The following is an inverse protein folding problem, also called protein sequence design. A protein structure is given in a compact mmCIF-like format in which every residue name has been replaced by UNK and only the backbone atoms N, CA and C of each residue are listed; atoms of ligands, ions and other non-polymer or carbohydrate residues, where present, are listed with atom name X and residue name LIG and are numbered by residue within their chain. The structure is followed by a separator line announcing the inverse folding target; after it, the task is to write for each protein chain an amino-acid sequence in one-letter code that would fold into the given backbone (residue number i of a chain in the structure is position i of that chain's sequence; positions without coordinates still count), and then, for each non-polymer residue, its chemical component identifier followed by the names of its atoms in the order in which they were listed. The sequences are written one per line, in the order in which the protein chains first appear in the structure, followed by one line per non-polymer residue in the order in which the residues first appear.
data_IF_123407992926
#
_entry.id   IF_123407992926
#
_cell.length_a   1.000
_cell.length_b   1.000
_cell.length_c   1.000
_cell.angle_alpha   90.00
_cell.angle_beta   90.00
_cell.angle_gamma   90.00
#
_symmetry.space_group_name_H-M   'P 1'
#
loop_
_entity.id
_entity.type
_entity.pdbx_description
1 polymer ?
#
# COMPACT_ATOMS: atom_id res chain seq x y z
N UNK A 1 -32.81 28.84 -54.10
CA UNK A 1 -31.28 29.44 -53.74
C UNK A 1 -31.36 31.03 -54.50
N UNK A 2 -31.76 31.41 -52.77
CA UNK A 2 -31.70 33.03 -53.43
C UNK A 2 -31.28 33.42 -52.17
N UNK A 3 -29.77 34.58 -52.84
CA UNK A 3 -28.88 34.99 -52.07
C UNK A 3 -28.96 36.44 -51.18
N UNK A 4 -28.75 36.57 -49.41
CA UNK A 4 -28.14 37.99 -49.05
C UNK A 4 -29.11 39.09 -49.02
N UNK A 5 -29.42 39.37 -47.63
CA UNK A 5 -28.75 40.80 -47.68
C UNK A 5 -28.70 40.72 -45.73
N UNK A 6 -27.78 40.83 -45.05
CA UNK A 6 -27.49 40.99 -43.75
C UNK A 6 -27.96 42.86 -43.41
N UNK A 7 -27.89 42.82 -41.99
CA UNK A 7 -27.39 44.62 -41.37
C UNK A 7 -27.98 43.81 -39.73
N UNK A 8 -27.42 43.95 -38.38
CA UNK A 8 -26.82 44.37 -37.58
C UNK A 8 -27.57 45.43 -36.94
N UNK A 9 -27.05 46.05 -35.64
CA UNK A 9 -27.04 46.64 -34.69
C UNK A 9 -27.92 46.22 -33.46
N UNK A 10 -27.67 45.77 -31.88
CA UNK A 10 -26.46 46.60 -30.43
C UNK A 10 -27.25 47.11 -29.97
N UNK A 11 -27.24 46.83 -28.69
CA UNK A 11 -27.45 47.81 -27.64
C UNK A 11 -28.93 47.82 -26.74
N UNK A 12 -29.02 46.98 -25.28
CA UNK A 12 -29.06 48.00 -24.07
C UNK A 12 -30.65 48.50 -23.75
N UNK A 13 -31.17 48.00 -22.91
CA UNK A 13 -31.30 48.87 -21.40
C UNK A 13 -31.67 47.32 -20.20
N UNK A 14 -31.08 47.91 -19.42
CA UNK A 14 -31.28 48.50 -18.35
C UNK A 14 -32.59 47.96 -17.59
N UNK A 15 -32.62 47.27 -16.15
CA UNK A 15 -33.19 47.53 -15.05
C UNK A 15 -32.09 46.96 -13.70
N UNK A 16 -31.49 48.09 -13.56
CA UNK A 16 -31.01 47.99 -11.91
C UNK A 16 -32.16 48.11 -10.74
N UNK A 17 -32.43 47.33 -10.17
CA UNK A 17 -33.14 48.25 -8.63
C UNK A 17 -32.35 47.15 -7.52
N UNK A 18 -31.16 47.87 -7.09
CA UNK A 18 -30.19 47.83 -5.89
C UNK A 18 -30.75 48.49 -4.34
N UNK A 19 -30.04 47.86 -3.63
CA UNK A 19 -30.44 48.47 -1.96
C UNK A 19 -31.57 48.14 -1.49
N UNK A 20 -30.92 47.65 0.32
CA UNK A 20 -29.98 48.10 1.01
C UNK A 20 -29.71 47.00 1.96
N UNK A 21 -28.90 46.37 2.51
CA UNK A 21 -27.76 46.64 3.75
C UNK A 21 -26.90 45.61 3.49
N UNK A 22 -25.53 46.10 3.12
CA UNK A 22 -24.82 46.92 3.87
C UNK A 22 -23.49 45.40 4.11
N UNK A 23 -22.41 46.20 3.79
CA UNK A 23 -20.93 45.25 3.76
C UNK A 23 -20.23 45.75 5.33
N UNK A 24 -19.54 44.43 5.73
CA UNK A 24 -18.35 44.25 5.86
C UNK A 24 -17.83 45.52 7.22
N UNK A 25 -17.60 44.84 8.31
CA UNK A 25 -16.15 44.55 9.05
C UNK A 25 -15.68 43.78 10.05
N UNK A 26 -14.91 42.73 10.32
CA UNK A 26 -13.85 42.32 11.45
C UNK A 26 -14.36 40.86 11.98
N UNK A 27 -13.27 40.27 11.53
CA UNK A 27 -12.85 38.85 11.91
C UNK A 27 -13.28 37.98 12.75
N UNK A 28 -13.42 36.87 12.27
CA UNK A 28 -12.73 35.53 13.23
C UNK A 28 -12.86 34.45 12.49
N UNK A 29 -12.03 33.34 12.64
CA UNK A 29 -12.01 31.94 11.94
C UNK A 29 -12.92 30.82 12.40
N UNK A 30 -13.30 30.21 11.92
CA UNK A 30 -13.88 28.75 11.95
C UNK A 30 -14.60 27.94 11.07
N UNK A 31 -13.94 26.94 10.28
CA UNK A 31 -14.68 25.78 9.96
C UNK A 31 -15.41 25.72 8.64
N UNK A 32 -14.76 25.33 7.20
CA UNK A 32 -15.72 25.04 6.45
C UNK A 32 -15.49 23.84 6.28
N UNK A 33 -16.78 23.74 6.23
CA UNK A 33 -17.28 21.86 5.78
C UNK A 33 -16.76 20.87 5.27
N UNK A 34 -16.05 19.88 5.74
CA UNK A 34 -15.52 18.32 5.07
C UNK A 34 -16.97 18.56 3.96
N UNK A 35 -16.23 18.38 2.72
CA UNK A 35 -17.05 18.13 1.17
C UNK A 35 -16.78 16.44 1.59
N UNK A 36 -17.92 15.64 1.21
CA UNK A 36 -18.52 14.85 1.18
C UNK A 36 -18.15 14.04 -0.14
N UNK A 37 -17.17 13.42 -0.58
CA UNK A 37 -17.35 12.97 -1.39
C UNK A 37 -17.69 10.82 -1.15
N UNK A 38 -19.25 11.23 -1.60
CA UNK A 38 -19.77 10.16 -1.51
C UNK A 38 -19.75 8.94 -2.65
N UNK A 39 -18.08 8.30 -2.37
CA UNK A 39 -18.54 6.50 -2.65
C UNK A 39 -19.37 6.19 -0.96
N UNK A 40 -20.52 5.50 -1.74
CA UNK A 40 -21.93 5.67 -0.73
C UNK A 40 -21.79 4.72 0.00
N UNK A 41 -20.49 4.83 1.44
CA UNK A 41 -20.07 3.80 2.35
C UNK A 41 -20.38 4.49 3.70
N UNK A 42 -20.92 4.69 4.77
CA UNK A 42 -21.34 5.09 5.74
C UNK A 42 -19.62 5.11 6.58
N UNK A 43 -19.48 6.68 6.63
CA UNK A 43 -18.16 6.48 7.20
C UNK A 43 -17.66 5.90 8.35
N UNK A 44 -16.93 5.45 8.86
CA UNK A 44 -16.03 4.55 9.92
C UNK A 44 -16.46 3.13 9.88
N UNK A 45 -16.64 2.59 8.60
CA UNK A 45 -16.65 1.05 8.22
C UNK A 45 -15.45 0.57 7.74
N UNK A 46 -14.87 -0.38 8.26
CA UNK A 46 -13.91 -1.28 8.23
C UNK A 46 -14.21 -1.64 7.16
N UNK A 47 -13.79 -1.44 5.84
CA UNK A 47 -13.89 -1.96 4.07
C UNK A 47 -13.43 -3.10 4.25
N UNK A 48 -12.15 -2.95 4.11
CA UNK A 48 -11.38 -4.53 4.01
C UNK A 48 -12.19 -6.17 4.59
N UNK A 49 -12.17 -7.27 4.16
CA UNK A 49 -12.57 -8.05 5.21
C UNK A 49 -11.45 -8.74 5.34
N UNK A 50 -11.57 -9.37 7.07
CA UNK A 50 -9.99 -9.28 8.14
C UNK A 50 -10.70 -10.76 9.42
N UNK A 51 -9.84 -11.45 9.21
CA UNK A 51 -10.54 -12.48 10.27
C UNK A 51 -9.46 -12.85 11.62
N UNK A 52 -9.70 -12.74 12.47
CA UNK A 52 -8.87 -13.35 13.86
C UNK A 52 -8.85 -14.67 14.08
N UNK A 53 -7.85 -15.55 13.66
CA UNK A 53 -7.62 -16.76 14.06
C UNK A 53 -6.36 -16.99 14.43
N UNK A 54 -6.41 -18.23 15.31
CA UNK A 54 -5.18 -18.38 16.34
C UNK A 54 -4.48 -17.30 16.82
N UNK A 55 -5.30 -15.95 17.46
CA UNK A 55 -4.17 -14.98 17.48
C UNK A 55 -4.07 -13.97 16.76
N UNK A 56 -4.11 -14.50 15.47
CA UNK A 56 -3.29 -13.60 14.28
C UNK A 56 -5.02 -12.97 13.35
N UNK A 57 -4.60 -11.85 13.46
CA UNK A 57 -5.39 -10.79 12.34
C UNK A 57 -4.99 -11.39 10.73
N UNK A 58 -5.74 -12.30 10.01
CA UNK A 58 -5.67 -12.31 8.58
C UNK A 58 -6.36 -11.50 7.55
N UNK A 59 -5.70 -10.49 6.57
CA UNK A 59 -6.67 -9.90 6.00
C UNK A 59 -6.91 -10.16 4.21
N UNK A 60 -7.95 -9.85 4.07
CA UNK A 60 -8.35 -10.34 2.40
C UNK A 60 -7.42 -9.01 1.45
N UNK A 61 -6.77 -9.97 0.55
CA UNK A 61 -6.22 -9.01 -0.59
C UNK A 61 -6.61 -8.89 -1.76
N UNK A 62 -7.79 -9.01 -2.16
CA UNK A 62 -8.53 -8.55 -3.44
C UNK A 62 -7.96 -10.02 -3.92
N UNK A 63 -8.00 -11.27 -4.02
CA UNK A 63 -7.17 -12.40 -4.88
C UNK A 63 -8.56 -12.84 -5.75
N UNK A 64 -9.65 -12.82 -5.37
CA UNK A 64 -11.00 -13.06 -6.13
C UNK A 64 -11.65 -14.00 -4.74
N UNK A 65 -12.74 -14.76 -5.02
CA UNK A 65 -13.72 -15.33 -4.31
C UNK A 65 -14.38 -16.33 -4.74
N UNK A 66 -13.49 -16.95 -6.29
CA UNK A 66 -13.91 -18.01 -6.83
C UNK A 66 -13.28 -18.77 -7.13
N UNK A 67 -12.07 -18.96 -6.14
CA UNK A 67 -10.75 -19.46 -6.18
C UNK A 67 -11.40 -21.19 -6.19
N UNK A 68 -10.51 -22.16 -5.98
CA UNK A 68 -10.62 -23.51 -5.52
C UNK A 68 -9.66 -23.74 -4.27
N UNK A 69 -10.08 -24.36 -3.37
CA UNK A 69 -9.41 -24.69 -2.40
C UNK A 69 -7.87 -25.65 -2.19
N UNK A 70 -6.87 -24.92 -2.19
CA UNK A 70 -5.47 -25.81 -2.30
C UNK A 70 -5.44 -27.21 -1.48
N UNK A 71 -5.34 -27.90 -1.99
CA UNK A 71 -4.33 -29.33 -1.28
C UNK A 71 -4.22 -29.04 -0.09
N UNK A 72 -4.26 -30.09 1.09
CA UNK A 72 -3.43 -29.57 2.86
C UNK A 72 -4.16 -28.86 3.19
N UNK A 73 -5.62 -28.33 2.86
CA UNK A 73 -6.45 -27.04 3.54
C UNK A 73 -7.40 -28.13 4.29
N UNK A 74 -7.65 -27.91 5.54
CA UNK A 74 -9.04 -28.40 6.32
C UNK A 74 -9.50 -27.72 7.11
N UNK A 75 -10.59 -27.64 7.29
CA UNK A 75 -11.79 -26.97 8.22
C UNK A 75 -11.30 -26.74 9.54
N UNK A 76 -10.90 -25.36 9.94
CA UNK A 76 -10.50 -25.09 11.53
C UNK A 76 -11.82 -24.62 12.28
N UNK A 77 -12.65 -24.18 11.47
CA UNK A 77 -14.23 -23.64 12.41
C UNK A 77 -15.25 -22.73 11.47
N UNK A 78 -16.03 -21.78 11.79
CA UNK A 78 -16.70 -21.04 11.30
C UNK A 78 -16.91 -19.33 12.13
N UNK A 79 -17.02 -18.26 11.42
CA UNK A 79 -17.14 -17.41 11.17
C UNK A 79 -18.13 -16.86 12.60
N UNK A 80 -17.97 -16.22 13.82
CA UNK A 80 -19.52 -16.51 14.81
C UNK A 80 -19.32 -15.18 15.44
N UNK A 81 -19.00 -14.02 14.51
CA UNK A 81 -19.28 -12.65 14.72
C UNK A 81 -18.46 -11.78 13.37
N UNK A 82 -19.26 -10.93 13.46
CA UNK A 82 -18.85 -10.03 11.94
C UNK A 82 -19.01 -8.64 12.79
N UNK A 83 -17.95 -7.77 12.27
CA UNK A 83 -18.33 -6.66 12.92
C UNK A 83 -17.84 -5.40 11.59
N UNK A 84 -18.43 -4.14 11.90
CA UNK A 84 -18.06 -3.77 10.33
C UNK A 84 -17.51 -2.11 10.80
N UNK A 85 -17.24 -1.87 12.56
CA UNK A 85 -16.78 -0.76 12.33
C UNK A 85 -15.46 -0.75 13.92
N UNK A 86 -15.17 -2.25 14.11
CA UNK A 86 -14.20 -2.54 15.36
C UNK A 86 -13.42 -4.03 14.49
N UNK A 87 -12.16 -3.49 14.97
CA UNK A 87 -11.07 -5.42 14.43
C UNK A 87 -11.45 -6.44 14.93
N UNK A 88 -11.23 -7.76 14.61
CA UNK A 88 -11.20 -8.96 15.19
C UNK A 88 -10.68 -9.35 16.03
N UNK A 89 -11.18 -8.90 17.73
CA UNK A 89 -10.21 -8.92 18.81
C UNK A 89 -10.31 -10.57 19.45
N UNK A 90 -11.02 -11.65 18.74
CA UNK A 90 -11.32 -12.89 19.22
C UNK A 90 -11.34 -13.58 18.14
N UNK A 91 -11.19 -15.22 18.53
CA UNK A 91 -10.49 -15.86 17.38
C UNK A 91 -12.32 -16.43 17.09
N UNK A 92 -12.06 -16.85 15.62
CA UNK A 92 -13.41 -16.49 14.84
C UNK A 92 -14.35 -15.38 14.62
N UNK A 93 -13.46 -14.40 15.21
CA UNK A 93 -14.25 -12.87 14.53
C UNK A 93 -14.16 -12.62 13.33
N UNK A 94 -14.67 -12.06 12.64
CA UNK A 94 -14.29 -11.16 11.22
C UNK A 94 -14.80 -9.82 11.13
N UNK A 95 -14.41 -8.70 10.42
CA UNK A 95 -14.73 -7.28 10.46
C UNK A 95 -14.25 -6.91 8.82
N UNK A 96 -15.06 -6.31 8.39
CA UNK A 96 -15.27 -5.84 6.85
C UNK A 96 -16.66 -6.39 6.05
N UNK A 97 -16.24 -5.91 4.83
CA UNK A 97 -17.51 -5.98 3.79
C UNK A 97 -17.54 -7.27 3.77
N UNK A 98 -18.88 -8.00 3.22
CA UNK A 98 -19.60 -9.09 2.37
C UNK A 98 -18.45 -10.12 3.29
N UNK A 99 -18.71 -10.17 4.80
CA UNK A 99 -18.46 -11.69 5.34
C UNK A 99 -19.87 -11.34 6.26
N UNK A 100 -20.16 -13.17 6.43
CA UNK A 100 -21.14 -13.54 6.93
C UNK A 100 -20.87 -14.84 8.53
N UNK A 101 -21.69 -14.40 9.03
CA UNK A 101 -21.37 -15.65 10.49
C UNK A 101 -21.74 -16.87 9.83
N UNK A 102 -20.97 -17.50 10.06
CA UNK A 102 -21.05 -19.12 9.69
C UNK A 102 -20.03 -19.56 8.73
N UNK A 103 -19.72 -18.73 7.75
CA UNK A 103 -18.44 -18.85 6.81
C UNK A 103 -17.45 -20.04 7.31
N UNK A 104 -17.40 -20.67 6.70
CA UNK A 104 -16.18 -21.89 6.84
C UNK A 104 -14.63 -20.97 6.49
N UNK A 105 -14.10 -21.40 7.47
CA UNK A 105 -12.10 -20.95 7.50
C UNK A 105 -11.61 -22.12 7.61
N UNK A 106 -10.73 -22.10 6.59
CA UNK A 106 -9.74 -22.99 5.94
C UNK A 106 -8.08 -23.17 6.51
N UNK A 107 -7.65 -24.04 7.16
CA UNK A 107 -6.24 -23.54 7.58
C UNK A 107 -5.25 -24.82 6.53
N UNK A 108 -3.79 -24.45 6.70
CA UNK A 108 -3.18 -25.42 6.63
C UNK A 108 -2.30 -25.60 7.99
N UNK A 109 -1.68 -27.33 7.73
CA UNK A 109 -0.83 -27.47 9.01
C UNK A 109 0.47 -27.06 8.67
N UNK A 110 0.82 -26.54 7.53
CA UNK A 110 2.46 -26.76 6.66
C UNK A 110 2.12 -24.95 6.61
N UNK A 111 1.28 -24.49 6.02
CA UNK A 111 1.35 -22.84 5.91
C UNK A 111 0.21 -22.03 7.00
N UNK A 112 1.18 -21.73 7.97
CA UNK A 112 0.82 -20.87 8.54
C UNK A 112 0.16 -19.43 8.41
N UNK A 113 0.85 -18.55 7.71
CA UNK A 113 0.42 -17.51 6.97
C UNK A 113 -1.21 -17.48 6.45
N UNK A 114 -1.48 -18.15 5.99
CA UNK A 114 -2.47 -18.12 4.84
C UNK A 114 -3.53 -18.65 5.40
N UNK A 115 -4.53 -18.05 5.23
CA UNK A 115 -6.04 -18.77 5.72
C UNK A 115 -6.92 -18.79 4.28
N UNK A 116 -8.42 -19.37 4.54
CA UNK A 116 -9.30 -19.28 3.02
C UNK A 116 -10.29 -19.38 3.62
N UNK A 117 -11.44 -18.34 3.24
CA UNK A 117 -12.45 -18.38 3.16
C UNK A 117 -13.58 -19.38 1.84
N UNK A 118 -14.48 -19.49 2.68
CA UNK A 118 -15.77 -20.11 2.17
C UNK A 118 -16.63 -19.37 1.28
N UNK A 119 -16.68 -19.22 0.27
CA UNK A 119 -18.04 -18.14 -0.48
C UNK A 119 -18.75 -18.72 -0.99
N UNK A 120 -19.79 -18.87 -1.76
CA UNK A 120 -20.63 -19.42 -2.72
C UNK A 120 -20.00 -19.91 -4.17
N UNK A 121 -19.19 -18.89 -4.17
CA UNK A 121 -18.80 -18.65 -5.57
C UNK A 121 -17.43 -19.67 -5.82
N UNK A 122 -17.14 -20.11 -4.38
CA UNK A 122 -15.54 -20.88 -4.37
C UNK A 122 -14.84 -20.23 -2.85
N UNK A 123 -13.39 -20.27 -3.16
CA UNK A 123 -12.97 -20.02 -1.77
C UNK A 123 -12.09 -18.60 -2.21
N UNK A 124 -11.91 -17.91 -0.40
CA UNK A 124 -10.81 -16.41 -1.21
C UNK A 124 -9.89 -16.56 0.33
N UNK A 125 -8.30 -16.43 -0.43
CA UNK A 125 -7.27 -15.98 -0.26
C UNK A 125 -7.32 -15.24 1.24
N UNK A 126 -6.45 -15.25 2.44
CA UNK A 126 -6.37 -14.47 3.43
C UNK A 126 -5.27 -14.78 4.00
N UNK A 127 -3.90 -13.60 4.19
CA UNK A 127 -2.89 -13.50 4.86
C UNK A 127 -2.64 -12.92 5.81
N UNK A 128 -1.51 -13.37 6.40
CA UNK A 128 -1.15 -12.22 7.77
C UNK A 128 -0.04 -11.09 7.15
N UNK A 129 0.05 -9.58 7.45
CA UNK A 129 0.52 -9.21 7.16
C UNK A 129 2.36 -9.54 7.48
N UNK A 130 3.29 -9.38 6.38
CA UNK A 130 4.49 -9.81 6.44
C UNK A 130 5.14 -9.30 7.88
N UNK A 131 4.59 -8.42 8.82
CA UNK A 131 5.48 -8.21 9.68
C UNK A 131 5.02 -9.05 10.80
N UNK A 132 4.13 -9.34 10.81
CA UNK A 132 3.44 -10.32 11.91
C UNK A 132 3.84 -11.55 11.68
N UNK A 133 4.15 -12.01 10.43
CA UNK A 133 5.01 -13.00 10.36
C UNK A 133 6.13 -13.21 10.44
N UNK A 134 7.04 -12.47 10.39
CA UNK A 134 8.32 -12.23 10.59
C UNK A 134 8.71 -12.15 12.07
N UNK A 135 7.95 -11.76 12.57
CA UNK A 135 8.07 -11.17 14.34
C UNK A 135 7.91 -13.02 15.09
N UNK A 136 7.15 -14.10 14.61
CA UNK A 136 6.99 -15.16 14.75
C UNK A 136 8.34 -16.60 14.37
N UNK A 137 8.76 -16.07 13.28
CA UNK A 137 9.76 -17.04 13.03
C UNK A 137 11.02 -16.87 13.79
N UNK A 138 11.43 -15.68 13.91
CA UNK A 138 12.18 -14.99 15.06
C UNK A 138 11.98 -15.83 16.99
N UNK A 139 10.56 -15.82 16.99
CA UNK A 139 10.64 -16.46 18.20
C UNK A 139 10.63 -18.03 18.61
N UNK A 140 9.80 -18.87 17.33
CA UNK A 140 10.46 -20.09 17.26
C UNK A 140 12.19 -20.33 16.84
N UNK A 141 13.01 -19.67 16.19
CA UNK A 141 14.13 -19.98 16.50
C UNK A 141 14.78 -19.92 17.31
N UNK A 142 14.27 -18.15 18.12
CA UNK A 142 14.90 -18.61 19.66
C UNK A 142 14.60 -19.76 20.64
N UNK A 143 13.09 -20.26 20.69
CA UNK A 143 13.12 -21.09 21.76
C UNK A 143 13.60 -22.25 20.84
N UNK A 144 14.04 -22.95 20.01
CA UNK A 144 14.42 -23.79 19.59
C UNK A 144 15.93 -23.85 19.87
N UNK A 145 16.56 -22.57 19.74
CA UNK A 145 17.71 -22.49 20.12
C UNK A 145 17.89 -22.49 21.77
N UNK A 146 17.09 -22.14 22.23
CA UNK A 146 16.74 -22.55 24.08
C UNK A 146 16.89 -23.67 24.57
N UNK A 147 16.24 -24.86 23.76
CA UNK A 147 15.44 -25.77 24.31
C UNK A 147 17.28 -27.03 24.26
N UNK A 148 17.90 -26.63 23.29
CA UNK A 148 19.22 -27.00 22.60
C UNK A 148 20.62 -27.26 23.97
N UNK A 149 20.24 -26.31 24.57
CA UNK A 149 21.37 -26.10 25.98
C UNK A 149 21.37 -26.90 26.98
N UNK A 150 20.85 -28.58 27.11
CA UNK A 150 20.44 -29.26 27.83
C UNK A 150 20.86 -30.75 26.98
N UNK A 151 22.33 -31.41 27.52
CA UNK A 151 22.59 -32.56 27.21
C UNK A 151 23.57 -32.95 25.91
N UNK A 152 24.51 -32.69 25.72
CA UNK A 152 25.66 -32.98 24.80
C UNK A 152 25.56 -35.14 24.63
N UNK A 153 25.60 -35.14 23.55
CA UNK A 153 26.63 -36.27 23.36
C UNK A 153 26.39 -36.60 21.69
N UNK A 154 27.20 -36.24 21.04
CA UNK A 154 27.91 -37.01 19.59
C UNK A 154 26.97 -37.66 18.81
N UNK A 155 27.56 -37.54 17.03
CA UNK A 155 26.78 -38.35 16.17
C UNK A 155 25.81 -38.31 15.78
N UNK A 156 25.56 -37.45 15.24
CA UNK A 156 24.37 -37.76 13.81
C UNK A 156 24.09 -36.33 12.94
N UNK A 157 25.39 -35.03 12.78
CA UNK A 157 25.05 -34.33 11.81
C UNK A 157 26.37 -34.44 10.72
N UNK A 158 25.34 -35.73 9.79
CA UNK A 158 25.73 -35.53 8.30
C UNK A 158 24.73 -36.21 7.76
N UNK A 159 24.01 -35.74 6.78
CA UNK A 159 22.83 -36.06 5.71
C UNK A 159 21.55 -35.79 6.09
N UNK A 160 21.61 -34.07 5.90
CA UNK A 160 20.21 -33.76 5.60
C UNK A 160 20.24 -32.13 4.93
N UNK A 161 21.33 -31.81 4.32
CA UNK A 161 21.87 -30.73 3.58
C UNK A 161 21.06 -30.58 2.25
N UNK A 162 21.71 -31.54 1.50
CA UNK A 162 22.08 -31.40 -0.02
C UNK A 162 20.53 -31.43 -0.85
N UNK A 163 19.24 -31.43 -0.29
CA UNK A 163 18.22 -31.89 -1.30
C UNK A 163 17.11 -30.86 -0.84
N UNK A 164 16.90 -30.22 0.10
CA UNK A 164 16.14 -28.71 -0.18
C UNK A 164 16.67 -27.27 -0.92
N UNK A 165 18.23 -27.35 -1.29
CA UNK A 165 18.84 -26.11 -1.60
C UNK A 165 18.49 -25.78 -3.30
N UNK A 166 18.18 -27.16 -3.89
CA UNK A 166 18.28 -26.56 -5.12
C UNK A 166 16.79 -26.32 -6.20
N UNK A 167 15.78 -25.81 -4.99
CA UNK A 167 14.73 -24.98 -6.05
C UNK A 167 14.25 -23.79 -5.30
N UNK A 168 14.79 -23.33 -4.73
CA UNK A 168 14.83 -21.53 -3.83
C UNK A 168 15.74 -20.85 -3.62
N UNK A 169 17.00 -21.23 -5.02
CA UNK A 169 17.90 -20.50 -5.75
C UNK A 169 17.06 -18.94 -6.25
N UNK A 170 17.93 -17.92 -5.80
CA UNK A 170 17.32 -16.57 -6.54
C UNK A 170 16.34 -15.69 -6.50
N UNK A 171 15.70 -15.83 -5.28
CA UNK A 171 14.76 -14.18 -4.44
C UNK A 171 14.75 -13.76 -3.29
N UNK A 172 15.69 -12.90 -3.26
CA UNK A 172 14.95 -11.84 -2.59
C UNK A 172 15.84 -12.15 -1.21
N UNK A 173 16.73 -12.77 -1.35
CA UNK A 173 17.81 -12.64 0.35
C UNK A 173 19.04 -12.35 0.01
N UNK A 174 19.03 -11.43 0.66
CA UNK A 174 20.91 -10.91 0.75
C UNK A 174 21.91 -11.25 1.03
N UNK A 175 22.86 -11.15 1.14
CA UNK A 175 24.35 -12.42 1.42
C UNK A 175 24.11 -12.70 3.00
N UNK A 176 23.49 -12.11 4.01
CA UNK A 176 23.61 -11.93 5.08
C UNK A 176 22.14 -13.23 5.45
N UNK A 177 21.18 -13.54 4.93
CA UNK A 177 19.90 -13.94 4.87
C UNK A 177 19.28 -13.20 5.24
N UNK A 178 19.20 -11.55 5.40
CA UNK A 178 18.32 -10.33 5.25
C UNK A 178 17.66 -10.49 4.47
N UNK A 179 16.40 -10.10 4.24
CA UNK A 179 15.67 -9.61 2.88
C UNK A 179 16.24 -8.41 2.01
N UNK A 180 16.43 -8.66 1.04
CA UNK A 180 17.24 -7.45 0.61
C UNK A 180 15.78 -7.12 -0.43
N UNK A 181 14.91 -5.99 -0.03
CA UNK A 181 14.46 -4.91 -0.60
C UNK A 181 14.87 -4.16 -1.95
N UNK A 182 16.14 -3.83 -1.85
CA UNK A 182 16.63 -3.00 -2.99
C UNK A 182 16.21 -3.75 -4.23
N UNK A 183 16.97 -5.22 -4.02
CA UNK A 183 17.19 -6.22 -5.06
C UNK A 183 15.89 -6.78 -5.46
N UNK A 184 15.00 -6.83 -4.49
CA UNK A 184 13.75 -7.33 -5.19
C UNK A 184 12.73 -6.38 -5.75
N UNK A 185 12.84 -5.24 -5.49
CA UNK A 185 11.94 -4.09 -6.09
C UNK A 185 13.18 -3.31 -7.75
N UNK A 186 14.56 -4.21 -7.65
CA UNK A 186 15.21 -3.89 -8.12
C UNK A 186 15.92 -2.18 -8.37
N UNK A 187 16.18 -1.94 -7.30
CA UNK A 187 16.35 -0.56 -7.10
C UNK A 187 18.04 -0.82 -7.18
N UNK A 188 18.28 -1.37 -6.97
CA UNK A 188 20.54 -1.76 -6.76
C UNK A 188 20.56 -1.72 -8.44
N UNK A 189 19.45 -1.96 -9.49
CA UNK A 189 19.73 -1.93 -10.82
C UNK A 189 19.71 -0.59 -11.52
N UNK A 190 18.92 0.15 -10.97
CA UNK A 190 18.99 1.37 -11.21
C UNK A 190 19.99 2.74 -11.11
N UNK A 191 20.28 3.41 -12.34
CA UNK A 191 21.27 3.87 -12.33
C UNK A 191 21.43 5.40 -12.33
N UNK A 192 21.35 5.76 -10.69
CA UNK A 192 20.82 6.92 -9.76
C UNK A 192 21.92 7.91 -9.32
N UNK A 193 21.73 8.88 -9.76
CA UNK A 193 22.73 9.97 -9.25
C UNK A 193 22.51 10.27 -7.57
N UNK A 194 21.85 10.08 -7.24
CA UNK A 194 21.85 9.76 -5.37
C UNK A 194 21.60 8.04 -4.98
N UNK A 195 21.70 8.07 -4.08
CA UNK A 195 21.16 7.01 -2.96
C UNK A 195 20.24 6.28 -2.74
N UNK A 196 19.79 5.26 -2.97
CA UNK A 196 18.52 4.55 -2.98
C UNK A 196 18.34 3.76 -2.01
N UNK A 197 17.49 3.75 -1.07
CA UNK A 197 17.23 2.54 -0.53
C UNK A 197 15.48 2.05 -0.10
N UNK A 198 15.03 1.13 0.10
CA UNK A 198 13.96 0.49 0.76
C UNK A 198 14.14 -0.31 2.44
N UNK A 199 13.34 0.63 3.27
CA UNK A 199 13.29 0.53 4.53
C UNK A 199 12.13 -0.25 5.21
N UNK A 200 11.39 -0.33 4.49
CA UNK A 200 10.17 -1.43 4.49
C UNK A 200 9.65 -1.65 3.68
N UNK A 201 8.33 -2.14 3.58
CA UNK A 201 7.01 -2.05 2.76
C UNK A 201 5.77 -1.86 3.35
N UNK A 202 4.85 -1.16 3.13
CA UNK A 202 4.04 -0.91 3.75
C UNK A 202 2.20 -1.33 2.07
N UNK A 203 2.23 -2.29 1.54
CA UNK A 203 1.55 -2.37 1.33
C UNK A 203 1.34 -2.10 -0.32
N UNK A 204 0.04 -1.35 -1.05
CA UNK A 204 -0.19 -0.49 -2.27
C UNK A 204 0.39 1.24 -1.68
N UNK A 205 0.98 1.23 -0.32
CA UNK A 205 1.60 2.63 -0.26
C UNK A 205 2.91 2.60 -0.58
N UNK A 206 3.66 3.63 -0.52
CA UNK A 206 5.70 3.68 -1.09
C UNK A 206 5.47 5.39 -0.49
N UNK A 207 6.08 5.42 0.82
CA UNK A 207 6.46 6.74 1.34
C UNK A 207 7.61 7.11 0.83
N UNK A 208 8.16 7.99 0.07
CA UNK A 208 9.83 8.45 -0.38
C UNK A 208 10.28 9.77 0.55
N UNK A 209 11.37 9.64 1.47
CA UNK A 209 11.91 10.58 2.26
C UNK A 209 12.70 10.92 1.01
N UNK A 210 12.90 11.96 0.48
CA UNK A 210 13.75 12.52 -0.14
C UNK A 210 14.73 13.61 0.55
N UNK A 211 16.20 13.24 0.79
CA UNK A 211 17.01 13.75 1.36
C UNK A 211 17.93 14.93 0.76
N UNK A 212 17.99 16.05 0.67
CA UNK A 212 18.29 17.15 0.01
C UNK A 212 20.03 17.65 0.71
N UNK A 213 21.22 17.96 -0.43
CA UNK A 213 22.06 18.09 0.27
C UNK A 213 21.95 19.44 0.33
N UNK A 214 22.05 20.26 1.64
CA UNK A 214 22.16 21.80 2.31
C UNK A 214 20.63 21.79 2.52
N UNK A 215 20.11 20.86 2.91
CA UNK A 215 18.34 20.80 3.37
C UNK A 215 17.01 21.27 2.32
N UNK A 216 16.17 21.09 3.04
CA UNK A 216 15.37 21.67 2.19
C UNK A 216 14.43 23.00 2.04
N UNK A 217 14.22 22.79 0.88
CA UNK A 217 13.63 24.97 0.24
C UNK A 217 12.27 24.64 -0.20
N UNK A 218 11.84 26.11 -0.40
CA UNK A 218 10.70 26.16 -1.22
C UNK A 218 11.27 25.48 -2.74
N UNK A 219 11.99 26.45 -3.02
CA UNK A 219 12.37 25.96 -4.84
C UNK A 219 12.88 24.82 -4.89
N UNK A 220 13.20 24.05 -4.28
CA UNK A 220 13.28 22.21 -3.91
C UNK A 220 12.29 21.90 -4.23
N UNK A 221 11.53 21.95 -3.26
CA UNK A 221 9.60 21.39 -3.14
C UNK A 221 9.15 21.67 -4.47
N UNK A 222 9.28 22.79 -5.17
CA UNK A 222 8.63 23.09 -6.58
C UNK A 222 9.04 22.54 -7.64
N UNK A 223 10.67 22.33 -7.23
CA UNK A 223 11.26 21.63 -8.78
C UNK A 223 10.52 20.00 -8.82
N UNK A 224 10.90 19.78 -7.52
CA UNK A 224 9.79 18.01 -7.34
C UNK A 224 8.96 17.87 -7.64
N UNK A 225 8.10 18.55 -7.39
CA UNK A 225 6.52 19.00 -7.88
C UNK A 225 6.24 18.94 -8.56
N UNK A 226 6.92 19.80 -9.66
CA UNK A 226 7.01 19.59 -11.16
C UNK A 226 7.75 18.28 -12.07
N UNK A 227 8.75 17.74 -11.51
CA UNK A 227 8.94 16.43 -11.62
C UNK A 227 7.93 15.20 -11.71
N UNK A 228 7.65 15.42 -10.57
CA UNK A 228 6.39 14.29 -10.39
C UNK A 228 5.16 14.79 -11.39
N UNK A 229 4.81 15.88 -11.58
CA UNK A 229 3.56 15.90 -12.51
C UNK A 229 3.80 15.81 -13.94
N UNK A 230 5.16 16.04 -14.60
CA UNK A 230 5.42 15.76 -15.87
C UNK A 230 5.61 13.69 -15.56
N UNK A 231 5.83 13.47 -14.97
CA UNK A 231 6.02 12.18 -14.90
C UNK A 231 4.67 11.24 -14.47
N UNK A 232 3.65 11.90 -13.93
CA UNK A 232 2.24 11.69 -13.52
C UNK A 232 1.61 11.78 -15.69
N UNK A 233 1.89 12.98 -15.81
CA UNK A 233 1.01 13.16 -16.87
C UNK A 233 1.54 12.03 -18.60
N UNK A 234 3.02 11.88 -18.31
CA UNK A 234 3.37 10.89 -19.31
C UNK A 234 2.84 9.36 -19.12
N UNK A 235 1.88 9.11 -18.24
CA UNK A 235 1.39 7.61 -17.52
C UNK A 235 0.02 7.53 -16.98
N UNK A 236 -0.52 8.80 -17.80
CA UNK A 236 -2.12 9.33 -17.41
C UNK A 236 -3.23 8.65 -17.83
N UNK A 237 -3.41 7.42 -18.59
CA UNK A 237 -4.18 7.25 -19.37
C UNK A 237 -4.58 6.02 -18.66
N UNK A 238 -5.86 5.27 -18.96
CA UNK A 238 -6.30 4.12 -18.43
C UNK A 238 -5.05 3.27 -18.08
N UNK A 239 -4.79 2.76 -19.36
CA UNK A 239 -3.56 1.54 -19.37
C UNK A 239 -2.46 2.15 -18.68
N UNK A 240 -2.15 2.67 -18.68
CA UNK A 240 -0.79 3.56 -18.36
C UNK A 240 -0.63 4.43 -16.95
N UNK A 241 -1.94 4.17 -16.22
CA UNK A 241 -1.92 4.66 -14.71
C UNK A 241 -1.01 3.65 -13.64
N UNK A 242 -0.31 4.94 -13.17
CA UNK A 242 0.93 4.82 -12.51
C UNK A 242 0.69 4.85 -10.79
N UNK A 243 -0.77 5.34 -10.25
CA UNK A 243 -1.00 5.39 -9.30
C UNK A 243 -1.59 6.93 -8.52
N UNK A 244 -1.56 7.53 -7.82
CA UNK A 244 -2.06 8.47 -7.22
C UNK A 244 -0.66 9.04 -6.21
N UNK A 245 -0.06 10.25 -7.00
CA UNK A 245 1.47 10.70 -6.01
C UNK A 245 1.08 12.16 -5.65
N UNK A 246 1.07 12.62 -4.47
CA UNK A 246 1.08 13.49 -3.49
C UNK A 246 2.49 14.07 -2.85
N UNK A 247 2.48 15.52 -2.47
CA UNK A 247 4.32 15.67 -1.68
C UNK A 247 4.03 16.69 -0.89
N UNK A 248 4.58 16.04 0.17
CA UNK A 248 4.55 17.10 1.29
C UNK A 248 5.86 17.36 1.71
N UNK A 249 6.36 18.80 2.58
CA UNK A 249 7.17 19.35 3.29
C UNK A 249 7.55 18.87 4.36
N UNK A 250 8.23 18.04 4.62
CA UNK A 250 8.62 17.69 5.84
C UNK A 250 9.48 18.82 6.87
N UNK A 251 10.29 18.94 7.56
CA UNK A 251 11.46 19.43 8.30
C UNK A 251 12.65 19.18 7.62
N UNK A 252 13.40 18.13 7.46
CA UNK A 252 14.39 17.77 7.00
C UNK A 252 14.20 17.07 5.72
N UNK A 253 13.34 16.67 5.11
CA UNK A 253 13.34 15.66 3.94
C UNK A 253 11.53 16.17 3.24
N UNK A 254 12.03 16.10 2.22
CA UNK A 254 10.69 16.05 0.81
C UNK A 254 9.68 14.75 0.75
N UNK A 255 9.06 14.52 1.28
CA UNK A 255 8.19 13.33 1.11
C UNK A 255 7.12 13.23 -0.05
N UNK A 256 7.52 11.92 -0.67
CA UNK A 256 6.28 11.60 -2.06
C UNK A 256 5.58 10.78 -1.41
N UNK A 257 3.95 10.57 -1.45
CA UNK A 257 3.52 9.70 -0.94
C UNK A 257 2.80 9.12 -2.85
N UNK A 258 3.06 7.48 -2.92
CA UNK A 258 2.95 6.96 -3.81
C UNK A 258 1.44 5.97 -3.14
N UNK A 259 0.15 5.53 -3.88
CA UNK A 259 -0.55 5.11 -3.71
C UNK A 259 -0.72 4.71 -5.01
N UNK A 260 -1.00 2.70 -4.99
CA UNK A 260 -0.56 2.11 -6.17
C UNK A 260 -2.47 1.69 -6.51
N UNK A 261 -3.12 1.89 -5.90
CA UNK A 261 -4.48 1.57 -5.81
C UNK A 261 -4.94 1.83 -7.14
N UNK A 262 -5.46 0.70 -8.15
CA UNK A 262 -5.64 0.47 -9.38
C UNK A 262 -4.54 0.95 -10.58
N UNK A 263 -2.99 0.39 -10.09
CA UNK A 263 -1.93 0.48 -11.21
C UNK A 263 -2.59 -1.35 -11.44
N UNK A 264 -2.30 -1.31 -12.62
CA UNK A 264 -2.09 -3.05 -13.03
C UNK A 264 -0.81 -3.56 -12.09
N UNK A 265 -1.03 -4.82 -11.87
CA UNK A 265 0.06 -5.79 -11.58
C UNK A 265 1.63 -5.65 -12.09
N UNK A 266 1.13 -5.86 -14.14
CA UNK A 266 2.42 -5.59 -14.72
C UNK A 266 3.07 -3.86 -14.61
N UNK A 267 2.22 -3.16 -13.98
CA UNK A 267 2.83 -1.47 -14.10
C UNK A 267 3.40 -1.18 -12.57
N UNK A 268 3.19 -1.96 -11.55
CA UNK A 268 3.19 -1.71 -9.65
C UNK A 268 5.11 -1.61 -9.77
N UNK A 269 5.84 -2.70 -10.06
CA UNK A 269 7.10 -2.50 -9.88
C UNK A 269 7.87 -1.15 -10.92
N UNK A 270 7.34 -0.54 -11.95
CA UNK A 270 7.58 0.12 -12.81
C UNK A 270 6.93 1.83 -12.22
N UNK A 271 6.18 2.06 -11.68
CA UNK A 271 5.35 2.71 -10.43
C UNK A 271 5.71 3.18 -9.64
N UNK A 272 6.38 2.18 -8.92
CA UNK A 272 7.35 2.23 -7.58
C UNK A 272 8.93 2.41 -8.39
N UNK A 273 9.98 2.32 -9.03
CA UNK A 273 11.06 2.73 -9.53
C UNK A 273 11.14 3.73 -10.70
N UNK A 274 9.43 3.92 -11.14
CA UNK A 274 9.64 5.57 -11.82
C UNK A 274 10.12 6.49 -11.29
N UNK A 275 8.88 6.45 -10.29
CA UNK A 275 9.24 7.94 -9.22
C UNK A 275 10.71 8.19 -8.92
N UNK A 276 11.72 6.83 -8.41
CA UNK A 276 13.33 7.13 -8.47
C UNK A 276 14.06 7.66 -9.61
N UNK A 277 13.21 7.33 -11.22
CA UNK A 277 13.79 7.64 -11.83
C UNK A 277 13.88 8.67 -12.56
N UNK A 278 12.48 9.31 -11.78
CA UNK A 278 12.31 10.84 -12.55
C UNK A 278 13.04 11.79 -11.46
N UNK A 279 13.55 11.29 -10.25
CA UNK A 279 13.90 12.31 -9.41
C UNK A 279 15.55 12.14 -9.96
N UNK A 280 15.81 11.27 -10.99
CA UNK A 280 17.39 11.50 -11.50
C UNK A 280 17.69 12.60 -12.01
N UNK A 281 16.43 13.36 -12.52
CA UNK A 281 16.64 14.36 -13.54
C UNK A 281 16.48 16.08 -11.90
N UNK A 282 16.71 15.50 -10.65
CA UNK A 282 16.79 17.01 -9.92
C UNK A 282 18.25 16.57 -9.15
N UNK A 283 18.82 17.54 -9.51
CA UNK A 283 20.08 17.65 -8.69
C UNK A 283 20.32 18.16 -7.27
N UNK A 284 20.86 17.47 -6.40
CA UNK A 284 21.78 18.10 -4.73
C UNK A 284 20.30 16.88 -4.19
N UNK A 285 20.21 15.75 -4.77
CA UNK A 285 19.37 14.58 -4.04
C UNK A 285 20.31 14.16 -3.66
N UNK A 286 20.51 13.53 -2.12
CA UNK A 286 21.37 12.78 -1.26
C UNK A 286 20.91 11.79 -1.54
N UNK A 287 19.50 11.08 -0.67
CA UNK A 287 19.37 10.02 -0.31
C UNK A 287 17.70 9.87 -0.69
N UNK A 288 17.56 8.91 -1.23
CA UNK A 288 15.75 8.35 -0.86
C UNK A 288 15.39 7.19 -0.50
N UNK A 289 14.76 7.46 0.56
CA UNK A 289 14.95 6.05 1.23
C UNK A 289 13.11 6.42 1.79
N UNK A 290 12.62 4.73 1.05
CA UNK A 290 11.11 4.54 0.64
C UNK A 290 10.58 3.40 2.14
N UNK A 291 9.56 4.10 2.50
CA UNK A 291 9.11 3.83 3.79
C UNK A 291 10.65 4.20 5.59
N UNK A 292 10.65 5.06 5.42
CA UNK A 292 11.57 5.31 6.32
C UNK A 292 10.59 5.52 7.56
N UNK A 293 11.05 4.75 8.78
CA UNK A 293 10.47 5.10 10.40
C UNK A 293 10.56 6.40 10.78
N UNK A 294 9.60 7.45 10.66
CA UNK A 294 9.94 8.98 11.12
C UNK A 294 9.88 8.84 12.68
#
# INVERSE_FOLDING_TARGET
MGIRKEIFIVAAMLSIMACTACGNSGGNVSETNGAETSTGVESGIIEQPQVMYDGHIYYYNATGRDEKLPEGYEIAGTIKKVDSKDYPAENFAAAGVDLEAGQEIYISTTEKNVIYLKYDSGYARFERSPEDAAAEEQDETEVAEKENEIEGNSEMADNMDDAMAENYGEYGFGEDGEFDFDSILGIDQLDLNYEAHVAGFDGESFLYSVHIDGGVTDEKVDEIQQVMADYSSQNGDEENYMGYIDIYKGEDQIMIYLDLGGVSEENSNMAVTGILNALNSVSGIKSVIINEEM
#
